data_IF_232407330325
#
_entry.id   IF_232407330325
#
_cell.length_a   1.000
_cell.length_b   1.000
_cell.length_c   1.000
_cell.angle_alpha   90.00
_cell.angle_beta   90.00
_cell.angle_gamma   90.00
#
_symmetry.space_group_name_H-M   'P 1'
#
loop_
_entity.id
_entity.type
_entity.pdbx_description
1 polymer ?
#
# COMPACT_ATOMS: atom_id res chain seq x y z
N UNK A 1 -4.13 16.12 -1.63
CA UNK A 1 -4.16 14.80 -0.60
C UNK A 1 -5.13 14.40 -0.45
N UNK A 2 -6.42 14.83 0.23
CA UNK A 2 -7.80 14.72 0.82
C UNK A 2 -8.25 13.41 -0.61
N UNK A 3 -8.19 14.04 -1.72
CA UNK A 3 -9.26 13.37 -2.96
C UNK A 3 -8.36 12.58 -2.60
N UNK A 4 -7.66 12.18 -2.82
CA UNK A 4 -6.39 10.41 -3.21
C UNK A 4 -6.58 10.16 -2.10
N UNK A 5 -6.49 10.39 -1.03
CA UNK A 5 -6.98 9.57 0.63
C UNK A 5 -8.45 9.08 0.19
N UNK A 6 -9.35 9.79 0.10
CA UNK A 6 -10.74 9.41 0.03
C UNK A 6 -11.26 8.54 -0.93
N UNK A 7 -10.59 8.69 -2.09
CA UNK A 7 -9.96 7.62 -3.27
C UNK A 7 -9.81 6.12 -2.91
N UNK A 8 -8.92 6.37 -2.06
CA UNK A 8 -8.12 4.95 -1.64
C UNK A 8 -9.39 4.35 -0.65
N UNK A 9 -9.69 5.20 0.02
CA UNK A 9 -10.47 4.81 1.44
C UNK A 9 -11.91 4.22 0.79
N UNK A 10 -12.24 5.00 -0.36
CA UNK A 10 -13.47 3.94 -1.09
C UNK A 10 -13.02 2.96 -1.97
N UNK A 11 -11.94 2.58 -1.50
CA UNK A 11 -11.65 1.20 -2.61
C UNK A 11 -10.88 0.31 -1.39
N UNK A 12 -11.47 0.40 -0.28
CA UNK A 12 -10.94 -0.41 1.26
C UNK A 12 -9.68 -0.57 1.34
N UNK A 13 -8.76 0.57 0.99
CA UNK A 13 -7.37 0.58 1.54
C UNK A 13 -7.40 1.18 2.66
N UNK A 14 -6.66 1.05 3.81
CA UNK A 14 -6.38 1.94 5.17
C UNK A 14 -5.27 2.94 4.70
N UNK A 15 -5.64 4.36 4.11
CA UNK A 15 -4.94 5.44 3.73
C UNK A 15 -5.34 6.80 5.03
N UNK A 16 -4.56 7.08 5.57
CA UNK A 16 -4.70 8.36 5.73
C UNK A 16 -3.48 9.72 5.48
N UNK A 17 -4.06 10.95 4.84
CA UNK A 17 -3.55 12.04 4.56
C UNK A 17 -2.85 13.02 5.16
N UNK A 18 -1.71 13.34 4.74
CA UNK A 18 -0.63 14.60 5.65
C UNK A 18 -0.52 15.62 4.65
N UNK A 19 -1.12 16.76 5.13
CA UNK A 19 -0.69 17.93 4.29
C UNK A 19 -0.59 19.14 5.40
N UNK A 20 -0.35 20.26 4.40
CA UNK A 20 -0.10 21.95 5.23
C UNK A 20 -1.57 22.15 6.54
N UNK A 21 -2.38 21.81 6.16
CA UNK A 21 -3.71 22.41 6.78
C UNK A 21 -4.00 21.21 7.73
N UNK A 22 -3.34 20.60 8.00
CA UNK A 22 -3.77 19.43 9.53
C UNK A 22 -3.10 20.04 10.74
N UNK A 23 -3.58 19.68 11.83
CA UNK A 23 -2.76 19.92 12.97
C UNK A 23 -2.20 19.49 13.35
N UNK A 24 -1.03 19.98 14.20
CA UNK A 24 -0.19 19.48 14.78
C UNK A 24 -0.64 17.90 15.75
N UNK A 25 -1.23 17.39 16.37
CA UNK A 25 -1.91 17.01 17.31
C UNK A 25 -2.22 15.82 16.27
N UNK A 26 -3.15 16.12 14.92
CA UNK A 26 -3.25 15.02 13.92
C UNK A 26 -2.42 14.37 13.54
N UNK A 27 -1.00 15.29 12.94
CA UNK A 27 -0.25 14.98 12.39
C UNK A 27 0.31 13.93 13.14
N UNK A 28 0.82 14.29 14.42
CA UNK A 28 1.45 12.76 15.44
C UNK A 28 0.63 11.59 15.64
N UNK A 29 -0.67 11.81 15.94
CA UNK A 29 -1.91 10.47 15.38
C UNK A 29 -1.71 9.90 14.52
N UNK A 30 -1.56 10.69 12.80
CA UNK A 30 -1.25 9.69 11.89
C UNK A 30 -0.04 9.15 11.64
N UNK A 31 1.02 9.44 11.77
CA UNK A 31 2.32 9.12 12.02
C UNK A 31 2.25 7.75 13.05
N UNK A 32 1.91 7.92 14.21
CA UNK A 32 1.79 6.89 15.09
C UNK A 32 1.07 5.81 14.46
N UNK A 33 -0.12 5.91 13.56
CA UNK A 33 -0.66 4.77 13.12
C UNK A 33 -0.11 4.69 12.18
N UNK A 34 0.56 4.89 11.19
CA UNK A 34 1.47 4.77 10.00
C UNK A 34 2.78 3.81 10.41
N UNK A 35 3.28 4.49 11.45
CA UNK A 35 4.67 3.15 12.37
C UNK A 35 3.83 2.34 12.98
N UNK A 36 2.61 2.15 13.83
CA UNK A 36 2.41 0.86 14.18
C UNK A 36 1.41 -0.60 13.16
N UNK A 37 1.62 0.37 11.90
CA UNK A 37 0.63 -0.70 11.05
C UNK A 37 -0.62 -0.73 10.65
N UNK A 38 -1.31 0.24 11.52
CA UNK A 38 -2.48 0.77 11.48
C UNK A 38 -3.20 1.44 10.07
N UNK A 39 -2.42 2.15 9.72
CA UNK A 39 -2.68 2.28 7.90
C UNK A 39 -1.47 2.11 7.09
N UNK A 40 -1.98 1.07 6.20
CA UNK A 40 -0.93 1.01 5.44
C UNK A 40 -0.51 1.78 4.02
N UNK A 41 -1.07 2.66 4.19
CA UNK A 41 -0.72 3.54 2.62
C UNK A 41 -1.06 5.25 3.47
N UNK A 42 0.02 6.26 3.33
CA UNK A 42 0.40 7.42 3.40
C UNK A 42 0.47 8.36 3.01
N UNK A 43 -0.92 9.14 2.57
CA UNK A 43 -0.59 10.37 1.16
C UNK A 43 -0.09 11.60 1.60
N UNK A 44 1.11 11.98 1.18
CA UNK A 44 1.67 13.12 1.96
C UNK A 44 1.99 14.13 1.01
N UNK A 45 2.17 15.55 0.83
CA UNK A 45 3.13 16.44 0.36
C UNK A 45 4.62 16.90 1.09
N UNK A 46 5.18 17.02 0.19
CA UNK A 46 6.43 17.16 0.50
C UNK A 46 6.76 17.90 1.57
N UNK A 47 6.43 19.16 1.68
CA UNK A 47 6.59 20.26 2.48
C UNK A 47 6.10 19.52 3.86
N UNK A 48 5.02 18.82 4.12
CA UNK A 48 4.27 17.99 5.33
C UNK A 48 5.10 16.67 5.09
N UNK A 49 5.83 15.87 4.55
CA UNK A 49 6.87 15.03 4.33
C UNK A 49 8.14 15.45 5.03
N UNK A 50 8.69 16.32 4.85
CA UNK A 50 9.97 16.81 5.11
C UNK A 50 10.20 17.22 6.99
N UNK A 51 11.19 16.51 7.09
CA UNK A 51 11.08 16.48 8.55
C UNK A 51 10.71 15.18 9.39
N UNK A 52 9.91 14.82 8.65
CA UNK A 52 9.56 13.05 9.19
C UNK A 52 10.50 12.06 9.08
N UNK A 53 10.44 11.42 10.16
CA UNK A 53 11.17 10.19 10.55
C UNK A 53 10.43 8.85 10.01
N UNK A 54 10.35 8.75 8.86
CA UNK A 54 9.35 8.40 8.02
C UNK A 54 10.35 7.32 7.01
N UNK A 55 10.99 6.54 7.11
CA UNK A 55 11.80 5.39 6.03
C UNK A 55 11.85 4.22 6.60
N UNK A 56 12.25 3.51 5.62
CA UNK A 56 11.79 1.51 5.49
C UNK A 56 10.81 1.28 4.88
N UNK A 57 9.96 2.27 4.34
CA UNK A 57 9.20 2.00 3.60
C UNK A 57 9.16 0.95 2.46
N UNK A 58 8.28 0.02 2.18
CA UNK A 58 8.22 -0.94 1.27
C UNK A 58 8.41 -0.57 -0.37
N UNK A 59 7.38 0.39 -0.55
CA UNK A 59 6.90 1.09 -1.78
C UNK A 59 6.81 2.92 -1.40
N UNK A 60 7.54 3.71 -2.42
CA UNK A 60 7.18 5.14 -2.59
C UNK A 60 6.36 4.74 -4.35
N UNK A 61 5.16 6.10 -4.12
CA UNK A 61 4.64 6.54 -5.45
C UNK A 61 4.54 7.80 -5.20
N UNK A 62 4.62 8.05 -6.53
CA UNK A 62 5.13 9.90 -6.99
C UNK A 62 4.07 9.95 -7.69
N UNK A 63 2.82 10.12 -7.24
CA UNK A 63 1.44 10.69 -7.69
C UNK A 63 1.37 11.92 -8.65
N UNK A 64 2.33 12.72 -8.44
CA UNK A 64 2.92 13.81 -9.36
C UNK A 64 3.92 13.94 -9.29
N UNK A 65 5.02 14.16 -10.11
CA UNK A 65 6.40 14.53 -10.28
C UNK A 65 6.87 15.40 -9.43
N UNK A 66 8.12 15.24 -8.73
CA UNK A 66 8.61 16.22 -8.12
C UNK A 66 8.93 17.33 -8.98
N UNK A 67 9.24 18.86 -8.59
CA UNK A 67 9.27 19.82 -9.57
C UNK A 67 10.59 19.86 -9.45
N UNK A 68 11.71 19.17 -8.85
CA UNK A 68 13.09 18.98 -8.96
C UNK A 68 13.49 17.75 -8.61
N UNK A 69 15.12 17.31 -9.19
CA UNK A 69 15.35 16.04 -9.09
C UNK A 69 15.71 15.85 -7.46
N UNK A 70 16.20 16.63 -6.66
CA UNK A 70 16.72 16.62 -5.32
C UNK A 70 15.33 16.02 -4.83
N UNK A 71 14.59 16.48 -4.60
CA UNK A 71 13.05 16.27 -4.57
C UNK A 71 12.97 14.62 -4.76
N UNK A 72 12.75 14.83 -5.98
CA UNK A 72 12.76 13.08 -6.51
C UNK A 72 13.45 12.29 -5.41
N UNK A 73 14.67 12.59 -5.51
CA UNK A 73 15.74 11.88 -4.61
C UNK A 73 15.36 11.64 -3.05
N UNK A 74 14.97 12.77 -2.36
CA UNK A 74 14.22 12.57 -1.10
C UNK A 74 13.04 11.93 -0.96
N UNK A 75 12.09 11.54 -2.05
CA UNK A 75 11.07 10.63 -2.10
C UNK A 75 11.51 9.68 -2.16
N UNK A 76 12.31 9.21 -2.35
CA UNK A 76 12.32 7.66 -3.31
C UNK A 76 13.45 7.34 -2.07
N UNK A 77 14.36 8.06 -1.41
CA UNK A 77 15.10 7.70 -0.24
C UNK A 77 14.39 7.44 0.90
N UNK A 78 12.74 7.66 0.95
CA UNK A 78 12.33 6.68 2.14
C UNK A 78 12.06 5.04 2.21
N UNK A 79 12.11 4.38 1.15
CA UNK A 79 12.62 3.36 0.48
C UNK A 79 13.87 2.90 0.49
N UNK A 80 14.24 1.18 0.54
CA UNK A 80 15.47 1.11 -0.01
C UNK A 80 16.57 0.69 1.31
N UNK A 81 16.39 1.64 2.39
CA UNK A 81 17.50 1.70 2.93
C UNK A 81 17.58 0.48 4.20
N UNK A 82 18.90 0.84 4.53
CA UNK A 82 19.67 -0.24 5.88
C UNK A 82 19.88 -1.80 5.29
N UNK A 83 20.33 -1.81 3.51
CA UNK A 83 20.53 -3.18 3.02
C UNK A 83 19.28 -3.80 2.62
N UNK A 84 18.19 -3.28 2.54
CA UNK A 84 17.02 -3.62 2.29
C UNK A 84 16.21 -3.03 0.65
N UNK A 85 15.96 -3.95 -0.06
CA UNK A 85 15.41 -3.62 -1.62
C UNK A 85 13.98 -3.03 -1.07
N UNK A 86 13.63 -1.63 -2.34
CA UNK A 86 12.82 -0.43 -1.83
C UNK A 86 12.15 -0.97 -3.59
N UNK A 87 10.91 -0.63 -3.68
CA UNK A 87 10.39 0.10 -5.15
C UNK A 87 9.70 1.45 -4.91
N UNK A 88 10.58 2.05 -6.12
CA UNK A 88 9.89 3.75 -6.30
C UNK A 88 9.16 3.80 -7.43
N UNK A 89 7.59 3.75 -7.56
CA UNK A 89 6.97 4.44 -8.78
C UNK A 89 6.39 5.68 -8.96
N UNK A 90 6.87 6.08 -10.37
CA UNK A 90 6.59 7.40 -10.79
C UNK A 90 5.26 7.04 -11.69
N UNK A 91 4.24 8.11 -11.44
CA UNK A 91 3.23 8.62 -12.37
C UNK A 91 3.61 9.05 -13.64
N UNK A 92 3.24 8.59 -14.64
CA UNK A 92 4.44 10.03 -15.87
C UNK A 92 3.09 9.86 -17.00
N UNK A 93 2.88 11.58 -16.88
CA UNK A 93 2.37 11.39 -18.72
C UNK A 93 3.40 11.56 -19.67
N UNK A 94 2.94 11.49 -21.04
CA UNK A 94 4.07 11.72 -22.01
C UNK A 94 4.05 13.01 -22.11
N UNK A 95 4.15 13.82 -21.99
CA UNK A 95 4.50 15.66 -21.64
C UNK A 95 5.97 15.26 -20.72
N UNK A 96 5.81 14.84 -19.87
CA UNK A 96 6.41 15.05 -19.13
C UNK A 96 7.96 13.75 -19.44
N UNK A 97 7.98 13.07 -19.72
CA UNK A 97 8.81 12.11 -20.16
C UNK A 97 10.70 12.67 -20.33
N UNK A 98 10.38 13.76 -20.90
CA UNK A 98 11.82 14.51 -20.88
C UNK A 98 12.53 14.73 -19.03
N UNK A 99 11.74 15.66 -18.48
CA UNK A 99 12.24 15.53 -17.18
C UNK A 99 12.46 13.86 -16.33
N UNK A 100 11.75 13.35 -16.59
CA UNK A 100 11.92 12.19 -15.93
C UNK A 100 13.61 11.34 -16.89
N UNK A 101 13.82 11.57 -18.51
CA UNK A 101 15.08 11.64 -18.47
C UNK A 101 16.17 11.94 -17.59
N UNK A 102 15.79 13.42 -17.22
CA UNK A 102 16.82 14.29 -16.66
C UNK A 102 16.82 13.96 -15.01
N UNK A 103 15.88 13.15 -14.50
CA UNK A 103 15.80 12.66 -13.46
C UNK A 103 16.43 11.77 -13.51
N UNK A 104 16.45 10.53 -14.97
CA UNK A 104 17.28 9.44 -15.17
C UNK A 104 18.90 9.78 -14.44
N UNK A 105 19.39 10.51 -15.93
CA UNK A 105 20.76 10.88 -15.96
C UNK A 105 21.39 11.81 -14.49
N UNK A 106 20.76 12.83 -14.41
CA UNK A 106 20.95 13.30 -12.20
C UNK A 106 21.12 11.47 -11.60
N UNK A 107 20.55 10.69 -11.75
CA UNK A 107 20.32 9.90 -10.27
C UNK A 107 21.72 8.48 -10.89
N UNK A 108 21.69 8.83 -12.03
CA UNK A 108 22.43 7.75 -13.54
C UNK A 108 21.83 6.31 -12.89
N UNK A 109 20.67 6.44 -13.39
CA UNK A 109 20.19 4.86 -13.05
C UNK A 109 18.90 5.18 -13.88
N UNK A 110 18.42 4.38 -14.70
CA UNK A 110 17.43 4.42 -15.77
C UNK A 110 16.29 3.74 -14.94
N UNK A 111 14.73 3.90 -15.06
CA UNK A 111 13.79 3.44 -14.79
C UNK A 111 13.22 2.49 -15.93
N UNK A 112 12.20 1.86 -15.48
CA UNK A 112 11.43 0.94 -15.98
C UNK A 112 10.39 1.27 -16.01
N UNK A 113 10.01 1.48 -17.51
CA UNK A 113 8.95 1.66 -17.84
C UNK A 113 7.73 0.49 -18.25
N UNK A 114 6.99 0.83 -17.04
CA UNK A 114 5.63 0.06 -16.38
C UNK A 114 4.52 0.48 -17.40
N UNK A 115 3.45 -0.65 -17.84
CA UNK A 115 2.09 -0.27 -17.95
C UNK A 115 1.17 -0.12 -16.74
N UNK A 116 0.44 0.65 -17.02
CA UNK A 116 -0.48 -0.21 -15.51
C UNK A 116 -1.56 -1.20 -16.34
N UNK A 117 -1.41 -2.21 -14.78
CA UNK A 117 -2.10 -3.51 -15.22
C UNK A 117 -3.54 -3.60 -15.79
N UNK A 118 -3.79 -4.32 -16.62
CA UNK A 118 -5.41 -4.47 -16.70
C UNK A 118 -6.43 -5.15 -16.12
N UNK A 119 -7.57 -4.57 -15.83
CA UNK A 119 -8.69 -5.24 -15.03
C UNK A 119 -8.53 -6.69 -14.35
N UNK A 120 -8.02 -7.80 -15.71
CA UNK A 120 -8.21 -9.51 -15.50
C UNK A 120 -6.96 -9.26 -14.61
N UNK A 121 -5.72 -8.44 -14.61
CA UNK A 121 -4.18 -8.69 -14.54
C UNK A 121 -4.17 -8.46 -12.64
N UNK A 122 -5.11 -7.05 -12.20
CA UNK A 122 -5.54 -6.93 -10.72
C UNK A 122 -6.52 -7.87 -10.12
N UNK A 123 -7.54 -8.33 -10.63
CA UNK A 123 -8.33 -9.47 -10.58
C UNK A 123 -7.85 -10.66 -9.76
N UNK A 124 -7.21 -11.38 -10.72
CA UNK A 124 -5.82 -12.41 -10.89
C UNK A 124 -5.07 -12.16 -9.58
N UNK A 125 -4.62 -11.14 -9.49
CA UNK A 125 -3.38 -10.87 -8.60
C UNK A 125 -4.17 -10.56 -7.12
N UNK A 126 -5.82 -10.47 -7.07
CA UNK A 126 -6.32 -10.63 -6.13
C UNK A 126 -6.73 -11.81 -5.68
N UNK A 127 -7.01 -12.65 -6.50
CA UNK A 127 -7.30 -14.57 -6.71
C UNK A 127 -6.50 -14.81 -5.64
N UNK A 128 -4.73 -14.59 -6.26
CA UNK A 128 -3.66 -15.26 -5.67
C UNK A 128 -3.43 -15.02 -4.57
N UNK A 129 -3.50 -13.53 -3.99
CA UNK A 129 -3.57 -13.24 -2.47
C UNK A 129 -4.66 -14.08 -1.86
N UNK A 130 -6.00 -14.19 -2.07
CA UNK A 130 -6.54 -14.95 -1.04
C UNK A 130 -6.24 -16.20 -1.06
N UNK A 131 -5.67 -16.95 -2.31
CA UNK A 131 -5.09 -18.33 -2.01
C UNK A 131 -4.06 -18.63 -1.32
N UNK A 132 -3.09 -17.40 -1.55
CA UNK A 132 -1.68 -17.53 -0.52
C UNK A 132 -1.84 -17.10 0.95
N UNK A 133 -2.81 -16.35 1.70
CA UNK A 133 -3.54 -16.41 2.74
C UNK A 133 -4.24 -17.41 3.33
N UNK A 134 -4.96 -17.53 2.55
CA UNK A 134 -5.59 -19.35 3.13
C UNK A 134 -4.72 -20.18 3.10
N UNK A 135 -3.35 -20.54 2.46
CA UNK A 135 -2.38 -21.53 2.12
C UNK A 135 -1.61 -20.75 4.05
N UNK A 136 -1.39 -19.82 4.28
CA UNK A 136 -0.55 -19.62 5.10
C UNK A 136 -1.07 -19.71 6.42
N UNK A 137 -2.37 -19.54 6.46
CA UNK A 137 -3.17 -19.53 7.81
C UNK A 137 -3.60 -20.91 8.11
N UNK A 138 -3.73 -22.13 6.88
CA UNK A 138 -3.56 -23.85 6.80
C UNK A 138 -2.55 -24.28 7.53
N UNK A 139 -1.23 -23.43 7.64
CA UNK A 139 -0.05 -24.03 7.85
C UNK A 139 0.16 -23.60 9.61
N UNK A 140 -0.49 -23.06 9.81
CA UNK A 140 -0.48 -22.83 11.20
C UNK A 140 -1.08 -23.38 12.37
N UNK A 141 -0.48 -23.57 13.63
CA UNK A 141 -1.49 -24.66 14.24
C UNK A 141 -3.11 -23.92 14.92
N UNK A 142 -3.90 -24.31 14.51
CA UNK A 142 -5.32 -23.87 14.83
C UNK A 142 -5.27 -24.63 15.75
N UNK A 143 -5.93 -23.73 16.95
CA UNK A 143 -6.54 -23.96 17.89
C UNK A 143 -7.54 -25.09 18.32
N UNK A 144 -7.77 -26.24 19.01
CA UNK A 144 -8.74 -27.43 18.91
C UNK A 144 -9.88 -26.52 18.97
N UNK A 145 -9.95 -25.65 19.57
CA UNK A 145 -11.49 -24.44 19.84
C UNK A 145 -12.37 -24.44 18.20
N UNK A 146 -11.23 -23.65 17.67
CA UNK A 146 -11.65 -23.45 15.99
C UNK A 146 -11.95 -24.72 15.67
N UNK A 147 -11.57 -25.51 15.36
CA UNK A 147 -11.77 -26.59 15.10
C UNK A 147 -12.57 -27.30 14.95
N UNK A 148 -13.41 -27.60 16.39
CA UNK A 148 -14.52 -27.80 16.60
C UNK A 148 -15.99 -27.07 16.00
N UNK A 149 -15.76 -26.12 16.24
CA UNK A 149 -16.69 -24.78 15.81
C UNK A 149 -16.80 -25.11 14.02
N UNK A 150 -15.37 -25.28 13.67
CA UNK A 150 -15.31 -25.35 11.75
C UNK A 150 -16.16 -26.58 11.79
N UNK A 151 -15.96 -27.48 12.15
CA UNK A 151 -16.89 -28.64 12.19
C UNK A 151 -18.27 -28.98 12.72
N UNK A 152 -18.49 -28.03 13.40
CA UNK A 152 -19.77 -27.46 13.34
C UNK A 152 -21.00 -26.95 12.30
N UNK A 153 -20.07 -26.23 11.76
CA UNK A 153 -20.19 -25.30 10.98
C UNK A 153 -20.57 -25.72 9.40
N UNK A 154 -19.93 -26.74 9.17
CA UNK A 154 -19.47 -27.66 7.64
C UNK A 154 -20.73 -28.74 8.33
N UNK A 155 -21.29 -29.09 9.21
CA UNK A 155 -22.39 -29.84 9.20
C UNK A 155 -24.02 -29.50 8.93
N UNK A 156 -23.74 -28.23 9.13
CA UNK A 156 -25.10 -27.23 9.11
C UNK A 156 -25.06 -26.12 7.36
N UNK A 157 -24.20 -25.89 6.99
CA UNK A 157 -23.69 -25.33 5.43
C UNK A 157 -22.53 -25.92 4.79
N UNK A 158 -23.09 -25.60 3.34
CA UNK A 158 -22.36 -25.53 2.35
C UNK A 158 -20.67 -25.57 2.52
N UNK A 159 -19.52 -26.40 2.34
CA UNK A 159 -18.68 -25.42 2.19
C UNK A 159 -18.24 -24.77 1.59
N UNK A 160 -18.52 -24.86 -0.22
CA UNK A 160 -18.35 -23.93 -0.86
C UNK A 160 -19.01 -22.47 -0.15
N UNK A 161 -20.28 -22.51 0.14
CA UNK A 161 -20.87 -21.62 0.41
C UNK A 161 -20.31 -20.76 1.59
N UNK A 162 -19.84 -21.81 2.79
CA UNK A 162 -19.33 -20.97 3.91
C UNK A 162 -17.93 -20.73 3.74
N UNK A 163 -16.85 -20.85 2.78
CA UNK A 163 -15.77 -20.58 1.96
C UNK A 163 -16.00 -19.30 1.26
N UNK A 164 -16.65 -19.49 0.54
CA UNK A 164 -16.74 -17.78 -0.30
C UNK A 164 -17.60 -16.73 0.42
N UNK A 165 -17.90 -17.20 1.65
CA UNK A 165 -18.31 -16.20 3.00
C UNK A 165 -16.93 -15.18 3.21
N UNK A 166 -15.77 -16.01 3.65
CA UNK A 166 -15.13 -15.58 4.92
C UNK A 166 -14.49 -14.28 4.20
N UNK A 167 -14.34 -14.50 2.80
CA UNK A 167 -13.22 -12.88 2.25
C UNK A 167 -14.50 -11.85 2.14
N UNK A 168 -15.72 -12.00 2.32
CA UNK A 168 -16.54 -10.86 2.34
C UNK A 168 -16.53 -10.09 3.99
N UNK A 169 -16.67 -11.41 5.06
CA UNK A 169 -16.47 -11.26 6.50
C UNK A 169 -15.42 -10.20 6.69
N UNK A 170 -13.95 -10.81 5.70
CA UNK A 170 -12.66 -10.34 6.41
C UNK A 170 -12.41 -8.92 5.61
N UNK A 171 -12.97 -8.59 4.93
CA UNK A 171 -12.91 -7.15 4.32
C UNK A 171 -13.70 -6.16 5.27
N UNK A 172 -14.50 -6.64 5.85
CA UNK A 172 -15.51 -5.99 6.42
C UNK A 172 -15.21 -5.27 7.92
N UNK A 173 -14.44 -6.55 8.70
CA UNK A 173 -13.54 -6.69 10.00
C UNK A 173 -12.22 -5.82 9.70
N UNK A 174 -11.76 -5.22 8.84
CA UNK A 174 -10.52 -4.01 9.45
C UNK A 174 -10.85 -2.78 9.21
#
# INVERSE_FOLDING_TARGET
VDELTSALLSKGYKAEGLHGDITQAKRLEVLKKFKNDQIDILVATDVAARGLDISGVSHVYNFDIPQDTESYTHRIGRTGRAGKEGIAVTFVNPIEMDYIRQIEDVNNRRMKALRPPHRKEVLKAREDDIKDRVQNWMSRENESRLQRISSELLKEYDSTELVASLPVSYTHLR
#
